data_IF_718812853894
#
_entry.id   IF_718812853894
#
_cell.length_a   1.000
_cell.length_b   1.000
_cell.length_c   1.000
_cell.angle_alpha   90.00
_cell.angle_beta   90.00
_cell.angle_gamma   90.00
#
_symmetry.space_group_name_H-M   'P 1'
#
loop_
_entity.id
_entity.type
_entity.pdbx_description
1 polymer ?
#
# COMPACT_ATOMS: atom_id res chain seq x y z
N UNK A 1 1.29 21.87 14.53
CA UNK A 1 -0.27 22.08 13.99
C UNK A 1 -0.07 22.92 12.73
N UNK A 2 -0.98 22.27 12.23
CA UNK A 2 -0.77 22.52 10.22
C UNK A 2 -2.16 23.18 10.24
N UNK A 3 -1.92 24.38 9.39
CA UNK A 3 -2.71 25.32 8.61
C UNK A 3 -3.71 23.89 8.13
N UNK A 4 -4.99 23.83 8.57
CA UNK A 4 -6.01 23.20 7.52
C UNK A 4 -6.60 23.84 6.85
N UNK A 5 -5.76 23.61 5.38
CA UNK A 5 -6.52 24.53 4.29
C UNK A 5 -7.89 24.16 3.89
N UNK A 6 -8.89 25.06 4.46
CA UNK A 6 -10.14 25.29 3.83
C UNK A 6 -10.81 24.66 2.69
N UNK A 7 -10.49 24.88 1.57
CA UNK A 7 -10.78 24.41 0.54
C UNK A 7 -10.90 22.61 0.18
N UNK A 8 -9.93 22.06 1.08
CA UNK A 8 -10.14 20.69 0.48
C UNK A 8 -11.46 19.80 1.17
N UNK A 9 -12.04 20.51 2.22
CA UNK A 9 -13.02 19.74 2.79
C UNK A 9 -14.75 19.74 2.30
N UNK A 10 -14.99 21.11 1.73
CA UNK A 10 -15.85 21.42 0.50
C UNK A 10 -16.08 20.53 -0.42
N UNK A 11 -15.15 20.57 -1.18
CA UNK A 11 -14.75 18.94 -2.61
C UNK A 11 -15.19 17.91 -2.46
N UNK A 12 -15.03 17.42 -1.37
CA UNK A 12 -15.29 16.20 -0.88
C UNK A 12 -16.41 15.60 -0.42
N UNK A 13 -17.50 16.83 0.22
CA UNK A 13 -18.85 17.04 0.47
C UNK A 13 -19.91 17.00 -0.21
N UNK A 14 -18.88 17.90 -1.27
CA UNK A 14 -19.78 17.74 -2.57
C UNK A 14 -19.71 16.61 -3.80
N UNK A 15 -19.00 16.01 -3.59
CA UNK A 15 -18.88 14.68 -4.14
C UNK A 15 -19.92 13.39 -3.59
N UNK A 16 -19.83 13.70 -2.36
CA UNK A 16 -20.47 13.02 -1.02
C UNK A 16 -22.10 12.59 -1.60
N UNK A 17 -22.63 14.13 -1.86
CA UNK A 17 -23.95 14.38 -2.14
C UNK A 17 -24.40 14.60 -3.36
N UNK A 18 -23.23 14.72 -4.53
CA UNK A 18 -23.78 14.63 -5.95
C UNK A 18 -23.67 13.19 -6.40
N UNK A 19 -22.76 12.19 -5.86
CA UNK A 19 -22.79 10.66 -5.89
C UNK A 19 -24.08 10.27 -5.33
N UNK A 20 -24.64 10.55 -4.32
CA UNK A 20 -25.61 10.04 -3.19
C UNK A 20 -26.84 10.11 -3.88
N UNK A 21 -26.86 11.63 -4.84
CA UNK A 21 -27.69 12.02 -5.37
C UNK A 21 -28.42 11.23 -6.65
N UNK A 22 -27.02 10.94 -7.06
CA UNK A 22 -27.34 10.58 -8.65
C UNK A 22 -27.43 8.90 -8.41
N UNK A 23 -26.92 8.35 -7.76
CA UNK A 23 -27.50 6.99 -7.24
C UNK A 23 -29.14 6.67 -6.50
N UNK A 24 -29.93 7.80 -6.08
CA UNK A 24 -31.07 7.91 -5.45
C UNK A 24 -31.79 7.96 -7.10
N UNK A 25 -31.45 8.62 -7.19
CA UNK A 25 -31.96 9.12 -9.27
C UNK A 25 -32.27 7.48 -10.15
N UNK A 26 -30.75 7.11 -10.16
CA UNK A 26 -30.70 6.00 -11.05
C UNK A 26 -31.83 4.76 -10.39
N UNK A 27 -31.76 4.49 -9.35
CA UNK A 27 -32.55 4.00 -8.53
C UNK A 27 -34.15 3.16 -8.79
N UNK A 28 -34.35 4.97 -8.40
CA UNK A 28 -35.84 5.63 -8.70
C UNK A 28 -36.10 5.33 -10.60
N UNK A 29 -35.12 5.27 -11.42
CA UNK A 29 -35.78 5.18 -12.37
C UNK A 29 -35.37 3.60 -12.93
N UNK A 30 -34.62 3.32 -12.46
CA UNK A 30 -34.84 1.12 -12.36
C UNK A 30 -36.29 0.59 -11.62
N UNK A 31 -36.66 1.25 -10.64
CA UNK A 31 -37.81 0.99 -10.08
C UNK A 31 -38.73 1.29 -10.82
N UNK A 32 -39.33 2.42 -11.37
CA UNK A 32 -40.58 2.77 -11.95
C UNK A 32 -40.41 2.18 -13.73
N UNK A 33 -39.06 1.99 -14.38
CA UNK A 33 -39.06 1.61 -16.01
C UNK A 33 -39.17 0.03 -15.27
N UNK A 34 -39.05 -0.81 -14.90
CA UNK A 34 -38.97 -2.17 -14.15
C UNK A 34 -40.37 -3.41 -15.02
N UNK A 35 -41.35 -2.68 -15.57
CA UNK A 35 -42.30 -2.96 -15.75
C UNK A 35 -42.50 -3.06 -17.57
N UNK A 36 -41.93 -2.23 -18.14
CA UNK A 36 -42.20 -1.82 -19.56
C UNK A 36 -40.71 -1.84 -20.67
N UNK A 37 -39.82 -2.33 -19.84
CA UNK A 37 -38.93 -1.90 -20.86
C UNK A 37 -38.32 -3.55 -21.23
N UNK A 38 -37.26 -3.30 -22.68
CA UNK A 38 -36.54 -4.44 -23.06
C UNK A 38 -35.55 -4.93 -22.26
N UNK A 39 -35.40 -6.29 -22.07
CA UNK A 39 -34.44 -6.54 -20.97
C UNK A 39 -32.78 -6.48 -20.95
N UNK A 40 -32.68 -6.03 -22.76
CA UNK A 40 -31.11 -5.13 -22.44
C UNK A 40 -31.13 -3.90 -21.65
N UNK A 41 -32.02 -3.16 -22.20
CA UNK A 41 -32.31 -1.56 -21.27
C UNK A 41 -31.92 -2.04 -20.11
N UNK A 42 -32.91 -2.79 -19.23
CA UNK A 42 -33.09 -2.27 -18.01
C UNK A 42 -31.69 -3.52 -17.55
N UNK A 43 -31.01 -3.99 -18.12
CA UNK A 43 -29.80 -4.27 -17.79
C UNK A 43 -28.76 -3.36 -17.76
N UNK A 44 -28.93 -2.86 -18.94
CA UNK A 44 -27.54 -1.26 -19.00
C UNK A 44 -27.89 -0.26 -17.39
N UNK A 45 -29.23 0.08 -16.64
CA UNK A 45 -29.73 1.00 -15.77
C UNK A 45 -29.06 -0.08 -14.21
N UNK A 46 -29.35 -1.44 -14.57
CA UNK A 46 -28.28 -1.98 -13.56
C UNK A 46 -27.32 -2.26 -13.22
N UNK A 47 -26.72 -2.25 -14.58
CA UNK A 47 -25.08 -2.27 -14.29
C UNK A 47 -24.65 -0.64 -13.83
N UNK A 48 -25.67 0.67 -14.44
CA UNK A 48 -25.23 1.81 -13.79
C UNK A 48 -25.44 2.25 -13.09
N UNK A 49 -26.41 1.40 -12.31
CA UNK A 49 -26.49 1.48 -10.70
C UNK A 49 -25.62 1.19 -9.51
N UNK A 50 -25.28 -0.18 -10.20
CA UNK A 50 -23.79 -0.84 -9.61
C UNK A 50 -23.10 -0.15 -9.45
N UNK A 51 -22.51 0.63 -10.69
CA UNK A 51 -21.02 1.56 -10.56
C UNK A 51 -21.34 2.73 -9.65
N UNK A 52 -22.48 3.35 -9.92
CA UNK A 52 -22.99 4.71 -9.40
C UNK A 52 -23.12 4.46 -7.69
N UNK A 53 -23.61 3.02 -7.04
CA UNK A 53 -23.48 3.02 -5.63
C UNK A 53 -22.10 2.34 -5.13
N UNK A 54 -21.08 1.78 -6.00
CA UNK A 54 -19.79 1.24 -5.56
C UNK A 54 -18.97 2.95 -5.36
N UNK A 55 -19.37 3.72 -6.00
CA UNK A 55 -18.72 5.09 -6.27
C UNK A 55 -19.16 5.72 -4.76
N UNK A 56 -20.76 5.92 -4.62
CA UNK A 56 -20.38 6.40 -3.26
C UNK A 56 -20.08 5.51 -2.23
N UNK A 57 -19.92 4.09 -2.40
CA UNK A 57 -19.49 3.27 -1.14
C UNK A 57 -17.42 3.90 -1.06
N UNK A 58 -17.15 3.78 -2.11
CA UNK A 58 -15.46 4.60 -2.15
C UNK A 58 -15.73 6.11 -1.67
N UNK A 59 -16.51 6.84 -1.98
CA UNK A 59 -16.43 8.09 -1.37
C UNK A 59 -17.16 8.32 0.18
N UNK A 60 -17.63 7.18 0.96
CA UNK A 60 -17.61 7.22 2.07
C UNK A 60 -16.50 6.52 2.52
N UNK A 61 -16.08 5.80 2.22
CA UNK A 61 -14.55 5.17 2.43
C UNK A 61 -13.64 5.85 2.54
N UNK A 62 -13.71 6.93 1.73
CA UNK A 62 -12.76 8.54 1.43
C UNK A 62 -12.84 9.06 2.51
N UNK A 63 -13.92 9.11 2.55
CA UNK A 63 -14.21 10.18 3.70
C UNK A 63 -14.15 9.97 5.60
N UNK A 64 -14.26 8.82 5.61
CA UNK A 64 -13.74 7.70 6.75
C UNK A 64 -12.56 7.96 6.94
N UNK A 65 -11.74 7.30 5.70
CA UNK A 65 -10.00 7.32 6.11
C UNK A 65 -9.78 8.61 6.07
N UNK A 66 -10.71 9.84 6.02
CA UNK A 66 -9.99 11.14 6.55
C UNK A 66 -10.23 11.26 8.00
N UNK A 67 -11.12 11.00 8.29
CA UNK A 67 -11.72 11.24 9.81
C UNK A 67 -10.94 9.74 10.76
N UNK A 68 -10.90 8.92 10.41
CA UNK A 68 -10.15 7.90 11.17
C UNK A 68 -8.81 8.06 11.37
N UNK A 69 -7.87 8.23 10.69
CA UNK A 69 -6.56 8.59 10.18
C UNK A 69 -5.77 7.11 10.54
N UNK A 70 -6.42 5.98 10.48
CA UNK A 70 -5.88 4.49 10.76
C UNK A 70 -5.98 3.79 9.07
N UNK A 71 -4.77 3.04 9.52
CA UNK A 71 -4.28 2.60 8.13
C UNK A 71 -5.27 1.70 7.56
N UNK A 72 -5.91 0.95 8.29
CA UNK A 72 -6.24 -0.34 7.95
C UNK A 72 -7.69 0.58 7.16
N UNK A 73 -8.25 1.29 7.17
CA UNK A 73 -9.33 2.21 6.29
C UNK A 73 -8.45 2.33 4.59
N UNK A 74 -7.77 3.08 4.72
CA UNK A 74 -6.82 3.45 3.48
C UNK A 74 -6.19 2.06 2.69
N UNK A 75 -6.41 1.38 3.04
CA UNK A 75 -6.17 -0.40 2.49
C UNK A 75 -6.92 -0.74 2.06
N UNK A 76 -8.47 -1.12 2.75
CA UNK A 76 -9.87 -1.40 2.50
C UNK A 76 -10.25 -0.05 1.14
N UNK A 77 -9.78 0.94 1.03
CA UNK A 77 -10.11 1.43 0.26
C UNK A 77 -9.61 1.66 -1.11
N UNK A 78 -8.27 0.80 -1.00
CA UNK A 78 -7.32 0.69 -2.39
C UNK A 78 -7.87 -0.75 -2.96
N UNK A 79 -8.53 -1.26 -2.51
CA UNK A 79 -9.18 -2.88 -2.30
C UNK A 79 -10.27 -2.48 -3.57
N UNK A 80 -11.03 -1.62 -2.93
CA UNK A 80 -12.57 -0.86 -2.92
C UNK A 80 -12.31 -0.34 -4.79
N UNK A 81 -11.07 1.11 -4.96
CA UNK A 81 -10.91 1.48 -5.92
C UNK A 81 -10.17 0.58 -6.98
N UNK A 82 -9.65 -0.46 -6.70
CA UNK A 82 -9.43 -1.36 -7.73
C UNK A 82 -10.32 -2.75 -8.45
N UNK A 83 -11.16 -2.87 -7.11
CA UNK A 83 -12.40 -3.52 -7.63
C UNK A 83 -13.64 -3.02 -8.65
N UNK A 84 -13.67 -1.69 -8.13
CA UNK A 84 -14.29 -0.50 -9.10
C UNK A 84 -13.63 -0.05 -10.25
N UNK A 85 -12.66 -0.11 -10.63
CA UNK A 85 -11.64 -0.21 -11.60
C UNK A 85 -12.22 -1.43 -12.60
N UNK A 86 -12.10 -2.74 -12.19
CA UNK A 86 -12.42 -3.40 -12.83
C UNK A 86 -13.89 -3.71 -13.13
N UNK A 87 -14.98 -3.26 -12.52
CA UNK A 87 -15.89 -3.42 -12.71
C UNK A 87 -16.05 -2.43 -13.87
N UNK A 88 -15.57 -1.13 -13.64
CA UNK A 88 -15.83 -0.37 -14.85
C UNK A 88 -15.28 -0.30 -16.04
N UNK A 89 -14.40 -1.44 -16.43
CA UNK A 89 -13.56 -2.17 -17.50
C UNK A 89 -15.13 -2.75 -18.06
N UNK A 90 -15.02 -3.86 -16.93
CA UNK A 90 -16.28 -4.77 -17.53
C UNK A 90 -17.72 -4.21 -18.24
N UNK A 91 -18.03 -2.83 -17.06
CA UNK A 91 -19.17 -2.16 -17.81
C UNK A 91 -19.35 -1.20 -19.11
N UNK A 92 -17.79 -0.46 -19.28
CA UNK A 92 -17.35 0.16 -20.24
C UNK A 92 -17.20 -0.95 -21.43
N UNK A 93 -16.69 -1.86 -21.55
CA UNK A 93 -16.74 -3.02 -22.40
C UNK A 93 -17.98 -3.34 -22.97
N UNK A 94 -19.49 -3.82 -22.06
CA UNK A 94 -20.34 -3.71 -22.60
C UNK A 94 -20.97 -3.22 -22.71
N UNK A 95 -21.03 -1.86 -22.44
CA UNK A 95 -21.91 -0.81 -23.36
C UNK A 95 -21.21 -0.17 -24.46
N UNK A 96 -19.58 -0.93 -24.84
CA UNK A 96 -19.14 -0.47 -25.72
C UNK A 96 -20.05 -1.61 -27.18
N UNK A 97 -19.84 -2.62 -26.44
CA UNK A 97 -20.47 -3.83 -27.51
C UNK A 97 -21.84 -3.30 -27.72
N UNK A 98 -22.61 -3.16 -26.78
CA UNK A 98 -23.85 -2.65 -26.96
C UNK A 98 -24.42 -1.58 -27.76
N UNK A 99 -23.55 -0.19 -27.65
CA UNK A 99 -23.77 0.47 -28.51
C UNK A 99 -22.96 0.54 -29.96
N UNK A 100 -22.48 -0.93 -29.95
CA UNK A 100 -21.80 -1.07 -31.55
C UNK A 100 -22.67 -1.77 -31.89
N UNK A 101 -23.42 -2.60 -31.20
CA UNK A 101 -24.26 -3.99 -31.90
C UNK A 101 -25.87 -3.03 -32.19
N UNK A 102 -26.28 -2.29 -31.37
CA UNK A 102 -27.35 -1.64 -31.52
C UNK A 102 -27.08 -0.26 -32.63
N UNK A 103 -26.07 0.60 -32.73
CA UNK A 103 -26.07 1.37 -33.54
C UNK A 103 -25.90 1.34 -35.30
N UNK A 104 -25.84 -0.41 -35.38
CA UNK A 104 -25.69 -0.89 -36.64
C UNK A 104 -27.38 -1.22 -37.04
N UNK A 105 -28.18 -1.85 -36.07
CA UNK A 105 -29.67 -2.56 -36.14
C UNK A 105 -30.32 -0.77 -36.37
N UNK A 106 -30.54 -0.47 -35.31
CA UNK A 106 -31.52 1.47 -35.18
C UNK A 106 -30.79 2.13 -36.04
N UNK A 107 -29.51 2.12 -36.32
CA UNK A 107 -29.42 3.59 -37.66
C UNK A 107 -30.08 3.33 -38.59
N UNK A 108 -30.58 2.03 -38.94
CA UNK A 108 -30.98 1.17 -40.09
C UNK A 108 -32.18 1.33 -39.97
N UNK A 109 -32.69 1.06 -39.08
CA UNK A 109 -34.22 1.22 -38.96
C UNK A 109 -34.69 2.37 -38.54
N UNK A 110 -34.20 3.00 -37.84
CA UNK A 110 -34.11 4.75 -36.90
C UNK A 110 -34.48 5.54 -38.47
N UNK A 111 -32.99 5.75 -39.12
CA UNK A 111 -32.83 6.23 -40.56
C UNK A 111 -33.94 6.22 -41.45
N UNK A 112 -34.04 4.57 -41.40
CA UNK A 112 -35.00 4.21 -42.97
C UNK A 112 -36.39 5.04 -42.77
N UNK A 113 -36.63 4.46 -41.38
CA UNK A 113 -38.48 4.73 -41.01
C UNK A 113 -38.46 6.01 -41.05
N UNK A 114 -38.08 6.95 -40.24
CA UNK A 114 -38.44 8.07 -40.12
C UNK A 114 -37.99 9.12 -41.29
N UNK A 115 -37.04 8.93 -41.90
CA UNK A 115 -36.48 9.96 -43.24
C UNK A 115 -36.53 9.12 -44.46
N UNK A 116 -38.00 10.01 -44.94
CA UNK A 116 -38.33 9.56 -46.83
C UNK A 116 -37.41 10.24 -47.65
N UNK A 117 -36.80 11.20 -47.16
CA UNK A 117 -35.55 12.31 -48.02
C UNK A 117 -34.57 11.58 -48.04
N UNK A 118 -33.81 10.85 -49.44
CA UNK A 118 -32.55 10.75 -49.80
C UNK A 118 -31.47 11.55 -48.91
N UNK A 119 -31.65 12.77 -48.97
CA UNK A 119 -30.72 14.06 -48.54
C UNK A 119 -30.23 13.84 -47.35
N UNK A 120 -31.46 13.09 -46.00
CA UNK A 120 -31.21 13.62 -45.18
C UNK A 120 -30.88 12.37 -44.41
N UNK A 121 -30.47 10.98 -45.25
CA UNK A 121 -30.09 9.79 -44.91
C UNK A 121 -28.60 10.14 -44.40
N UNK A 122 -27.85 10.69 -45.31
CA UNK A 122 -26.23 10.70 -45.26
C UNK A 122 -26.27 11.79 -44.19
N UNK A 123 -26.85 12.91 -43.22
CA UNK A 123 -26.60 13.50 -42.10
C UNK A 123 -26.73 12.22 -40.77
N UNK A 124 -28.08 11.88 -41.08
CA UNK A 124 -28.44 10.87 -39.53
C UNK A 124 -27.42 9.70 -39.05
N UNK A 125 -27.26 9.30 -40.11
CA UNK A 125 -25.75 8.27 -39.91
C UNK A 125 -24.19 9.01 -39.94
N UNK A 126 -24.44 10.29 -39.86
CA UNK A 126 -23.08 11.00 -39.35
C UNK A 126 -23.19 10.97 -38.30
N UNK A 127 -24.16 12.04 -37.72
CA UNK A 127 -24.14 12.37 -36.36
C UNK A 127 -24.56 10.82 -35.41
N UNK A 128 -24.57 9.62 -35.72
CA UNK A 128 -24.48 8.74 -34.78
C UNK A 128 -23.37 8.00 -34.64
N UNK A 129 -22.30 7.97 -35.85
CA UNK A 129 -20.89 7.78 -36.13
C UNK A 129 -20.38 8.56 -35.26
N UNK A 130 -20.82 10.02 -35.16
CA UNK A 130 -19.69 11.27 -34.34
C UNK A 130 -19.89 10.68 -32.88
N UNK A 131 -21.23 10.45 -32.59
CA UNK A 131 -21.69 10.06 -31.49
C UNK A 131 -21.13 8.95 -30.87
N UNK A 132 -20.58 7.70 -31.43
CA UNK A 132 -19.54 6.77 -31.41
C UNK A 132 -18.44 6.75 -30.81
N UNK A 133 -18.14 7.80 -31.72
CA UNK A 133 -16.80 8.29 -31.76
C UNK A 133 -16.37 9.26 -30.38
N UNK A 134 -17.28 9.81 -30.08
CA UNK A 134 -17.07 10.49 -29.06
C UNK A 134 -17.17 10.23 -27.59
N UNK A 135 -18.56 9.19 -27.85
CA UNK A 135 -18.59 8.12 -26.46
C UNK A 135 -17.33 7.53 -26.44
N UNK A 136 -16.31 6.71 -27.71
CA UNK A 136 -14.97 5.81 -26.68
C UNK A 136 -14.34 6.67 -26.46
N UNK A 137 -13.78 7.80 -26.99
CA UNK A 137 -12.52 8.82 -26.43
C UNK A 137 -13.07 9.24 -25.30
N UNK A 138 -14.39 9.37 -24.73
CA UNK A 138 -14.70 9.94 -23.35
C UNK A 138 -14.45 8.65 -22.10
N UNK A 139 -15.06 7.53 -22.49
CA UNK A 139 -14.77 6.14 -21.95
C UNK A 139 -13.41 6.09 -21.75
N UNK A 140 -12.54 6.10 -22.36
CA UNK A 140 -11.16 6.17 -22.98
C UNK A 140 -10.68 6.69 -21.85
N UNK A 141 -11.22 8.00 -21.80
CA UNK A 141 -10.32 9.34 -20.85
C UNK A 141 -10.31 8.68 -19.44
N UNK A 142 -11.54 8.51 -18.94
CA UNK A 142 -12.37 8.31 -17.67
C UNK A 142 -11.66 6.90 -17.13
N UNK A 143 -11.39 5.85 -18.16
CA UNK A 143 -10.68 4.64 -17.85
C UNK A 143 -9.05 5.07 -17.61
N UNK A 144 -8.35 6.19 -18.15
CA UNK A 144 -7.17 6.37 -18.03
C UNK A 144 -7.08 7.33 -16.94
N UNK A 145 -7.57 7.89 -16.65
CA UNK A 145 -7.87 8.88 -14.89
C UNK A 145 -7.91 7.58 -14.06
N UNK A 146 -9.04 6.61 -13.91
CA UNK A 146 -9.36 5.48 -12.95
C UNK A 146 -8.00 5.02 -12.62
N UNK A 147 -7.78 4.28 -14.20
CA UNK A 147 -6.13 3.59 -13.91
C UNK A 147 -4.66 4.60 -12.67
N UNK A 148 -5.36 5.38 -13.30
CA UNK A 148 -4.25 6.90 -12.46
C UNK A 148 -4.13 6.62 -11.32
N UNK A 149 -5.25 6.68 -10.82
CA UNK A 149 -5.89 7.31 -9.28
C UNK A 149 -5.01 5.48 -8.75
N UNK A 150 -5.36 4.76 -9.50
CA UNK A 150 -5.35 3.20 -9.29
C UNK A 150 -3.94 3.05 -8.58
N UNK A 151 -3.18 3.00 -9.72
CA UNK A 151 -1.70 2.86 -9.75
C UNK A 151 -0.99 4.19 -8.59
N UNK A 152 -1.52 5.39 -8.25
CA UNK A 152 -1.38 6.27 -7.27
C UNK A 152 -1.54 5.80 -5.51
N UNK A 153 -2.59 5.00 -5.33
CA UNK A 153 -3.12 4.30 -3.97
C UNK A 153 -2.33 3.19 -4.24
N UNK A 154 -1.67 2.40 -5.21
CA UNK A 154 -1.24 1.38 -5.13
C UNK A 154 0.28 1.39 -4.31
N UNK A 155 1.18 2.44 -4.77
CA UNK A 155 2.24 3.11 -4.51
C UNK A 155 2.26 3.23 -2.96
N UNK A 156 1.05 4.21 -3.17
CA UNK A 156 0.85 4.45 -1.29
C UNK A 156 0.89 3.88 -0.43
N UNK A 157 0.09 2.78 -0.99
CA UNK A 157 -0.49 1.18 0.09
C UNK A 157 1.19 0.54 0.22
N UNK A 158 1.92 0.70 -0.79
CA UNK A 158 3.34 0.02 -1.02
C UNK A 158 3.97 0.61 0.20
N UNK A 159 4.08 1.77 -0.33
CA UNK A 159 5.03 2.58 0.88
C UNK A 159 4.79 2.34 2.32
N UNK A 160 3.73 2.27 3.17
CA UNK A 160 2.91 2.54 4.28
C UNK A 160 3.80 0.63 4.63
N UNK A 161 3.28 0.01 4.10
CA UNK A 161 3.54 -1.70 4.07
C UNK A 161 4.89 -1.36 4.45
N UNK A 162 5.98 -1.24 3.31
CA UNK A 162 7.86 -1.16 3.56
C UNK A 162 8.06 -0.61 4.79
N UNK A 163 7.27 1.25 5.05
CA UNK A 163 7.58 1.77 6.26
C UNK A 163 7.50 0.86 7.81
N UNK A 164 6.26 0.35 7.59
CA UNK A 164 5.99 -0.83 8.72
C UNK A 164 6.82 -1.98 8.83
N UNK A 165 6.80 -2.49 7.97
CA UNK A 165 7.86 -3.49 7.40
C UNK A 165 9.20 -3.30 8.20
N UNK A 166 9.59 -2.17 7.99
CA UNK A 166 10.75 -1.74 8.27
C UNK A 166 11.05 -1.34 9.59
N UNK A 167 10.02 -0.82 10.38
CA UNK A 167 9.89 -0.55 11.92
C UNK A 167 9.66 -1.49 12.62
N UNK A 168 8.96 -2.51 12.10
CA UNK A 168 9.24 -4.01 12.77
C UNK A 168 10.45 -4.55 12.51
N UNK A 169 11.22 -4.85 11.38
CA UNK A 169 12.87 -5.19 11.61
C UNK A 169 13.36 -4.45 12.14
N UNK A 170 13.50 -3.57 12.49
CA UNK A 170 14.22 -2.49 13.44
C UNK A 170 14.07 -2.42 14.50
N UNK A 171 13.31 -2.84 15.13
CA UNK A 171 12.33 -3.04 16.90
C UNK A 171 13.21 -4.39 16.89
N UNK A 172 13.16 -5.48 16.14
CA UNK A 172 13.43 -6.83 16.28
C UNK A 172 15.29 -6.75 16.14
N UNK A 173 15.85 -6.07 15.28
CA UNK A 173 17.38 -5.77 14.90
C UNK A 173 17.62 -5.27 16.70
N UNK A 174 16.95 -4.46 17.12
CA UNK A 174 16.94 -3.95 18.66
C UNK A 174 16.68 -4.97 19.77
N UNK A 175 16.23 -5.79 19.40
CA UNK A 175 16.05 -6.67 20.34
C UNK A 175 17.37 -7.74 20.58
N UNK A 176 17.71 -8.27 19.23
CA UNK A 176 18.52 -8.76 19.09
C UNK A 176 20.02 -8.47 19.51
N UNK A 177 20.12 -7.41 19.45
CA UNK A 177 21.41 -6.47 19.69
C UNK A 177 21.09 -6.19 21.18
N UNK A 178 19.80 -6.34 21.71
CA UNK A 178 20.07 -6.28 23.43
C UNK A 178 20.27 -7.64 23.70
N UNK A 179 19.59 -9.02 23.55
CA UNK A 179 19.91 -10.16 23.72
C UNK A 179 21.23 -10.82 23.69
N UNK A 180 22.10 -10.27 22.53
CA UNK A 180 23.44 -10.61 22.40
C UNK A 180 24.38 -9.65 22.96
N UNK A 181 24.23 -8.30 23.27
CA UNK A 181 25.17 -7.62 23.69
C UNK A 181 24.54 -7.91 25.16
N UNK A 182 24.32 -9.00 26.02
CA UNK A 182 24.65 -9.83 27.57
C UNK A 182 25.22 -10.81 27.20
N UNK A 183 26.03 -10.78 26.25
CA UNK A 183 27.81 -11.83 26.46
C UNK A 183 28.01 -11.38 27.74
N UNK A 184 27.08 -11.58 29.16
CA UNK A 184 28.09 -11.49 30.06
C UNK A 184 28.41 -13.08 29.79
N UNK A 185 29.62 -13.73 30.18
CA UNK A 185 29.97 -15.71 30.57
C UNK A 185 29.21 -15.61 31.65
N UNK A 186 28.11 -16.14 31.63
CA UNK A 186 27.05 -16.57 33.28
C UNK A 186 27.76 -17.99 32.78
N UNK A 187 29.39 -18.55 33.10
CA UNK A 187 29.57 -19.32 32.91
C UNK A 187 30.34 -18.90 34.74
N UNK A 188 29.23 -19.23 35.77
CA UNK A 188 29.84 -19.31 36.83
C UNK A 188 30.04 -18.09 37.64
N UNK A 189 28.93 -17.19 38.29
CA UNK A 189 28.44 -17.33 39.37
C UNK A 189 27.41 -16.05 39.63
N UNK A 190 26.16 -16.91 40.39
CA UNK A 190 25.54 -16.43 40.75
C UNK A 190 25.31 -15.67 42.04
N UNK A 191 26.07 -14.49 42.11
CA UNK A 191 26.38 -13.30 42.56
C UNK A 191 24.84 -13.11 43.44
N UNK A 192 24.97 -13.66 44.62
CA UNK A 192 24.02 -13.45 45.43
C UNK A 192 23.67 -11.95 45.64
N UNK A 193 22.38 -11.53 44.78
CA UNK A 193 21.83 -10.24 45.28
C UNK A 193 21.39 -10.31 46.45
N UNK A 194 22.51 -9.39 47.00
CA UNK A 194 22.11 -9.02 48.80
C UNK A 194 21.05 -8.02 48.53
N UNK A 195 19.72 -8.67 49.49
CA UNK A 195 18.55 -8.15 49.35
C UNK A 195 18.30 -7.26 49.95
N UNK A 196 19.34 -5.73 50.06
CA UNK A 196 18.99 -4.90 50.28
C UNK A 196 18.96 -3.80 49.41
N UNK A 197 18.87 -3.78 47.94
CA UNK A 197 18.99 -2.88 47.27
C UNK A 197 17.82 -2.60 47.01
N UNK A 198 17.13 -1.67 47.32
CA UNK A 198 15.48 -1.39 47.24
C UNK A 198 15.39 -0.57 46.02
N UNK A 199 14.76 -0.72 45.22
CA UNK A 199 13.77 -0.07 44.34
C UNK A 199 14.57 1.26 43.73
N UNK A 200 14.76 0.80 42.09
CA UNK A 200 14.66 2.06 41.37
C UNK A 200 15.15 1.83 40.22
N UNK A 201 15.12 0.33 39.63
CA UNK A 201 15.60 0.02 37.77
C UNK A 201 13.94 0.06 37.28
N UNK A 202 13.70 1.39 36.76
CA UNK A 202 12.91 1.51 36.11
C UNK A 202 12.56 0.97 35.03
N UNK A 203 12.51 0.04 34.16
CA UNK A 203 12.74 -0.84 32.96
C UNK A 203 11.41 0.25 32.10
N UNK A 204 11.05 0.76 32.49
CA UNK A 204 10.29 2.09 31.80
C UNK A 204 11.21 2.72 31.16
N UNK A 205 11.36 2.47 29.05
CA UNK A 205 11.72 3.19 28.59
C UNK A 205 11.26 4.56 29.02
N UNK A 206 12.46 5.61 29.37
CA UNK A 206 12.15 6.76 29.76
C UNK A 206 11.73 7.54 28.14
N UNK A 207 10.27 7.81 28.69
CA UNK A 207 9.32 8.75 27.43
C UNK A 207 10.23 9.58 26.94
N UNK A 208 10.86 9.06 25.37
CA UNK A 208 11.87 10.51 25.01
C UNK A 208 10.57 11.68 24.95
N UNK A 209 10.41 12.87 25.09
CA UNK A 209 9.82 14.18 25.09
C UNK A 209 9.77 13.81 23.63
N UNK A 210 7.97 14.30 23.01
CA UNK A 210 7.35 14.11 22.06
C UNK A 210 8.32 15.20 21.46
N UNK A 211 9.55 15.06 20.76
CA UNK A 211 10.14 15.90 19.51
C UNK A 211 9.08 15.54 18.57
N UNK A 212 8.11 16.57 18.71
CA UNK A 212 6.95 16.86 17.22
C UNK A 212 8.43 16.05 15.97
N UNK A 213 8.16 15.20 15.20
CA UNK A 213 8.75 14.82 13.82
C UNK A 213 8.86 16.06 12.89
N UNK A 214 10.02 17.00 12.56
CA UNK A 214 10.23 17.98 12.04
C UNK A 214 10.98 17.69 10.71
N UNK A 215 10.29 17.69 9.82
CA UNK A 215 10.60 16.68 8.18
C UNK A 215 11.54 17.63 7.50
N UNK A 216 11.74 18.75 8.23
CA UNK A 216 12.65 19.91 7.66
C UNK A 216 13.44 20.50 8.33
N UNK A 217 13.81 19.83 9.81
CA UNK A 217 15.21 19.30 10.67
C UNK A 217 16.26 18.97 9.87
N UNK A 218 16.92 19.61 8.86
CA UNK A 218 18.08 19.70 8.12
C UNK A 218 19.55 19.13 9.23
N UNK A 219 19.99 17.79 9.49
CA UNK A 219 20.46 17.58 10.39
C UNK A 219 21.83 18.18 10.04
N UNK A 220 22.52 19.10 10.03
CA UNK A 220 22.93 19.86 9.60
C UNK A 220 23.96 20.24 11.04
N UNK A 221 24.64 19.03 11.40
CA UNK A 221 25.54 19.34 12.36
C UNK A 221 25.09 19.53 13.74
N UNK A 222 25.75 18.22 14.92
CA UNK A 222 25.75 18.07 16.18
C UNK A 222 26.36 19.56 16.84
N UNK A 223 25.20 20.15 17.47
CA UNK A 223 25.63 21.52 18.37
C UNK A 223 26.28 21.43 19.25
N UNK A 224 27.16 21.76 19.07
CA UNK A 224 28.43 22.08 20.36
C UNK A 224 27.96 21.77 21.87
N UNK A 225 28.23 21.00 22.53
CA UNK A 225 28.23 20.94 24.24
C UNK A 225 28.67 22.75 24.27
N UNK A 226 27.62 23.00 25.45
CA UNK A 226 28.04 24.23 26.03
C UNK A 226 29.63 24.23 26.56
N UNK A 227 30.54 24.59 25.86
CA UNK A 227 32.23 24.93 27.00
C UNK A 227 31.75 25.52 28.17
N UNK A 228 32.23 25.01 29.12
CA UNK A 228 32.52 25.75 30.32
C UNK A 228 34.25 26.32 30.29
N UNK A 229 33.40 28.08 30.22
CA UNK A 229 35.39 28.05 29.88
C UNK A 229 36.02 28.66 31.32
N UNK A 230 36.83 27.38 31.18
CA UNK A 230 38.11 27.83 32.64
C UNK A 230 39.40 26.77 32.36
N UNK A 231 40.31 26.85 31.46
CA UNK A 231 41.45 25.71 31.52
C UNK A 231 41.70 24.69 31.11
N UNK A 232 42.02 25.10 30.00
CA UNK A 232 43.15 24.07 29.01
C UNK A 232 43.89 24.89 28.16
N UNK A 233 45.16 24.91 28.22
CA UNK A 233 45.91 25.41 27.04
C UNK A 233 46.28 25.19 25.65
N UNK A 234 46.36 26.06 24.50
CA UNK A 234 46.45 25.60 23.45
C UNK A 234 47.08 24.20 22.95
N UNK A 235 46.21 23.17 22.85
CA UNK A 235 46.39 22.34 21.90
C UNK A 235 45.97 22.54 20.48
N UNK A 236 47.73 22.28 19.89
CA UNK A 236 47.47 21.77 18.55
C UNK A 236 46.37 21.08 17.61
N UNK A 237 45.71 21.70 16.39
CA UNK A 237 45.32 21.56 15.81
C UNK A 237 45.63 19.50 15.03
N UNK A 238 45.40 18.63 15.70
CA UNK A 238 45.30 17.53 14.92
C UNK A 238 44.48 17.14 14.00
N UNK A 239 45.26 17.26 12.92
CA UNK A 239 44.01 16.77 11.67
C UNK A 239 43.90 15.14 12.16
N UNK A 240 42.62 15.34 11.57
CA UNK A 240 41.50 14.26 11.95
C UNK A 240 42.42 13.07 11.27
N UNK A 241 42.32 11.83 12.00
CA UNK A 241 43.66 11.00 11.68
C UNK A 241 42.85 10.08 10.42
N UNK A 242 43.63 9.84 9.02
CA UNK A 242 42.52 9.50 8.10
C UNK A 242 42.66 7.87 8.17
N UNK A 243 43.12 7.06 9.17
CA UNK A 243 42.32 6.10 9.50
C UNK A 243 41.05 5.66 10.60
N UNK A 244 40.13 5.00 10.03
CA UNK A 244 39.35 4.72 11.00
C UNK A 244 39.35 3.35 11.43
N UNK A 245 39.44 3.19 12.90
CA UNK A 245 39.29 1.72 13.15
C UNK A 245 38.31 1.39 12.53
N UNK A 246 37.93 0.49 11.82
CA UNK A 246 36.53 -0.83 11.52
C UNK A 246 36.39 -1.39 12.50
N UNK A 247 35.11 -2.20 12.64
CA UNK A 247 34.77 -3.13 13.48
C UNK A 247 34.87 -3.90 12.83
N UNK A 248 36.14 -4.69 13.31
CA UNK A 248 36.80 -6.09 13.12
C UNK A 248 38.43 -5.89 13.29
N UNK A 249 39.17 -4.54 13.83
CA UNK A 249 40.41 -4.95 14.03
C UNK A 249 41.26 -4.84 13.24
N UNK A 250 40.93 -4.00 11.92
CA UNK A 250 41.64 -3.69 10.83
C UNK A 250 41.30 -2.12 10.18
N UNK A 251 42.94 -2.15 10.46
CA UNK A 251 42.55 -0.22 9.63
C UNK A 251 41.65 -0.32 8.32
N UNK A 252 41.23 0.41 7.82
CA UNK A 252 40.52 0.78 6.42
C UNK A 252 40.92 2.44 6.24
N UNK A 253 41.59 1.92 5.39
CA UNK A 253 41.44 3.64 4.40
C UNK A 253 40.08 4.06 3.84
N UNK A 254 39.53 5.12 4.26
CA UNK A 254 38.43 5.79 3.48
C UNK A 254 38.22 4.94 1.63
N UNK A 255 39.18 5.18 1.01
CA UNK A 255 39.85 4.67 -0.16
C UNK A 255 39.50 3.51 -0.29
N UNK A 256 39.85 2.46 0.36
CA UNK A 256 39.65 0.99 0.08
C UNK A 256 37.96 0.82 0.32
N UNK A 257 37.60 1.00 1.33
CA UNK A 257 36.35 1.10 1.12
C UNK A 257 35.53 1.63 0.04
N UNK A 258 35.82 2.56 -0.68
CA UNK A 258 35.08 3.14 -1.42
C UNK A 258 35.06 2.15 -2.90
N UNK A 259 36.81 1.43 -2.69
CA UNK A 259 37.10 0.68 -3.97
C UNK A 259 35.72 -0.49 -3.46
N UNK A 260 35.89 -1.01 -2.24
CA UNK A 260 35.41 -2.12 -1.82
C UNK A 260 33.47 -2.13 -2.17
N UNK A 261 33.06 -1.16 -2.19
CA UNK A 261 31.63 -0.95 -2.55
C UNK A 261 31.46 -0.64 -3.77
N UNK A 262 32.19 -0.03 -4.67
CA UNK A 262 32.37 -0.11 -5.94
C UNK A 262 32.24 -1.44 -6.66
N UNK A 263 33.33 -2.32 -6.60
CA UNK A 263 33.16 -3.39 -6.81
C UNK A 263 32.29 -4.11 -6.79
N UNK A 264 31.84 -4.15 -5.69
CA UNK A 264 30.05 -5.11 -5.51
C UNK A 264 29.02 -4.67 -5.98
N UNK A 265 28.52 -3.27 -6.33
CA UNK A 265 27.98 -2.68 -7.35
C UNK A 265 28.59 -2.99 -8.45
N UNK A 266 29.13 -3.25 -9.06
CA UNK A 266 29.94 -3.54 -10.54
C UNK A 266 29.52 -4.84 -10.76
N UNK A 267 29.84 -6.04 -9.85
CA UNK A 267 29.31 -7.73 -9.58
C UNK A 267 27.77 -7.57 -9.57
N UNK A 268 27.19 -6.77 -9.37
CA UNK A 268 25.68 -6.70 -8.89
C UNK A 268 24.76 -6.13 -9.90
N UNK A 269 25.42 -5.59 -11.32
CA UNK A 269 25.33 -5.60 -12.64
C UNK A 269 25.19 -7.28 -13.71
N UNK A 270 24.52 -7.98 -13.34
CA UNK A 270 23.94 -8.88 -14.45
C UNK A 270 23.37 -8.13 -16.27
N UNK A 271 24.27 -8.41 -16.80
CA UNK A 271 23.67 -7.83 -18.55
C UNK A 271 22.44 -8.60 -18.01
N UNK A 272 21.74 -7.50 -18.39
CA UNK A 272 20.28 -7.32 -18.44
C UNK A 272 20.14 -7.95 -20.18
N UNK A 273 20.43 -9.20 -20.91
CA UNK A 273 19.81 -9.70 -21.34
C UNK A 273 18.08 -10.18 -21.74
N UNK A 274 17.66 -8.67 -22.83
CA UNK A 274 16.30 -8.92 -22.72
C UNK A 274 15.94 -10.30 -23.61
N UNK A 275 15.67 -10.89 -23.31
CA UNK A 275 15.11 -12.36 -23.71
C UNK A 275 13.29 -12.22 -23.63
N UNK A 276 12.59 -12.41 -24.01
CA UNK A 276 10.83 -12.19 -24.16
C UNK A 276 10.65 -13.10 -22.86
N UNK A 277 9.72 -12.82 -22.44
CA UNK A 277 8.60 -14.06 -21.84
C UNK A 277 8.43 -15.28 -21.84
N UNK A 278 8.97 -16.53 -21.25
CA UNK A 278 8.13 -17.15 -21.29
C UNK A 278 8.22 -18.14 -20.05
N UNK A 279 7.10 -18.10 -19.27
CA UNK A 279 6.68 -18.11 -17.83
C UNK A 279 7.36 -19.74 -17.48
N UNK A 280 8.65 -19.98 -17.06
CA UNK A 280 8.88 -21.69 -16.68
C UNK A 280 8.86 -21.57 -14.96
N UNK A 281 8.05 -21.67 -13.99
CA UNK A 281 8.39 -22.05 -12.71
C UNK A 281 9.07 -23.00 -12.29
N UNK A 282 10.45 -22.52 -11.94
CA UNK A 282 11.39 -23.63 -11.67
C UNK A 282 11.72 -22.70 -10.09
N UNK A 283 11.75 -24.10 -9.11
CA UNK A 283 11.71 -23.48 -7.90
C UNK A 283 12.86 -23.53 -7.23
N UNK A 284 13.56 -21.92 -6.38
CA UNK A 284 14.27 -21.61 -5.91
C UNK A 284 14.97 -22.46 -4.89
N UNK A 285 15.59 -23.33 -5.02
CA UNK A 285 16.37 -23.84 -3.99
C UNK A 285 18.00 -22.81 -3.65
N UNK A 286 18.15 -23.32 -2.40
CA UNK A 286 19.58 -22.29 -1.77
C UNK A 286 20.09 -20.97 -1.71
N UNK A 287 19.30 -20.13 -1.13
CA UNK A 287 20.14 -19.07 -0.49
C UNK A 287 20.35 -19.75 1.11
N UNK A 288 21.60 -19.84 0.63
CA UNK A 288 22.63 -20.07 2.19
C UNK A 288 22.40 -19.03 3.13
N UNK A 289 21.64 -18.75 3.94
CA UNK A 289 21.31 -18.67 5.18
C UNK A 289 22.84 -18.61 6.20
N UNK A 290 23.49 -17.01 6.71
CA UNK A 290 24.17 -17.28 7.35
C UNK A 290 24.08 -18.25 8.95
N UNK A 291 22.68 -18.22 9.00
CA UNK A 291 22.11 -19.27 10.29
C UNK A 291 22.71 -20.93 9.63
N UNK A 292 23.64 -21.14 10.12
CA UNK A 292 24.46 -22.48 9.97
C UNK A 292 23.02 -23.87 9.50
N UNK A 293 23.70 -25.03 9.28
CA UNK A 293 22.46 -25.99 8.78
C UNK A 293 21.71 -26.12 9.52
N UNK A 294 20.39 -26.02 9.66
CA UNK A 294 19.16 -26.51 10.59
C UNK A 294 19.31 -27.92 10.76
N UNK A 295 19.21 -28.01 12.36
CA UNK A 295 19.43 -29.58 12.56
C UNK A 295 17.54 -30.03 11.92
N UNK A 296 18.82 -31.52 11.64
CA UNK A 296 17.29 -32.28 10.76
C UNK A 296 16.22 -32.23 11.27
N UNK A 297 14.75 -32.79 10.36
CA UNK A 297 13.93 -33.08 11.22
C UNK A 297 13.78 -34.05 12.02
N UNK A 298 14.05 -34.21 13.29
CA UNK A 298 13.82 -35.15 14.32
C UNK A 298 12.18 -35.49 14.21
N UNK A 299 12.08 -36.86 13.93
CA UNK A 299 10.56 -37.18 13.62
C UNK A 299 9.44 -36.78 14.35
N UNK A 300 8.49 -36.10 14.34
CA UNK A 300 7.60 -35.97 15.19
C UNK A 300 6.89 -36.97 15.62
N UNK A 301 7.10 -37.46 16.84
CA UNK A 301 6.48 -38.57 17.10
C UNK A 301 5.27 -37.60 18.07
N UNK A 302 4.00 -37.89 17.64
CA UNK A 302 3.03 -37.70 18.18
C UNK A 302 2.36 -37.95 19.55
N UNK A 303 2.90 -37.20 20.21
CA UNK A 303 2.73 -37.44 22.06
C UNK A 303 1.04 -37.31 22.09
N UNK A 304 -0.07 -38.51 22.59
CA UNK A 304 -0.89 -38.77 22.23
C UNK A 304 -1.93 -37.87 23.66
N UNK A 305 -2.75 -36.69 23.45
CA UNK A 305 -2.82 -35.80 24.40
C UNK A 305 -3.44 -37.11 25.39
N UNK A 306 -3.34 -36.03 26.28
CA UNK A 306 -4.06 -37.02 28.02
C UNK A 306 -5.67 -37.02 27.72
N UNK A 307 -6.46 -38.16 27.76
CA UNK A 307 -7.39 -38.69 27.84
C UNK A 307 -8.45 -37.92 28.95
N UNK A 308 -9.04 -36.92 29.10
CA UNK A 308 -9.82 -36.75 30.37
C UNK A 308 -11.17 -37.52 30.05
N UNK A 309 -11.01 -38.94 31.50
CA UNK A 309 -12.01 -39.12 31.51
C UNK A 309 -13.18 -38.50 32.56
N UNK A 310 -14.64 -38.84 32.45
CA UNK A 310 -14.93 -37.76 32.84
C UNK A 310 -15.41 -38.67 34.51
N UNK A 311 -15.75 -38.11 35.94
CA UNK A 311 -15.98 -38.84 36.90
C UNK A 311 -17.25 -39.61 36.57
N UNK A 312 -17.09 -40.46 37.24
CA UNK A 312 -18.27 -41.44 37.56
C UNK A 312 -19.24 -40.80 38.37
N UNK A 313 -20.71 -40.57 37.20
CA UNK A 313 -22.01 -39.48 38.26
C UNK A 313 -22.38 -40.89 39.41
N UNK A 314 -22.59 -40.78 40.57
CA UNK A 314 -22.64 -41.40 41.70
C UNK A 314 -24.62 -41.55 41.84
N UNK A 315 -24.78 -42.96 41.51
CA UNK A 315 -26.00 -43.47 40.90
C UNK A 315 -26.43 -43.55 43.29
N UNK A 316 -27.06 -42.78 43.16
CA UNK A 316 -28.80 -43.12 44.01
C UNK A 316 -29.84 -43.21 43.74
#
# INVERSE_FOLDING_TARGET
>A
MSPSCPCSDELKLLGIIFGGLLSVLLWFEVSDTSAKMDPHERTAFILAGLVETLLFIASALGFVGAIVRKQLFIQAYAYFIYIHFVVNIAVAGFFLYVVSHFSSTAINKACVDTVKDSGAENQCSGLLSDLRTVYIVVVIVILVIELYGALILARYVHQIKTEKSTARTSRMKLLDRASRGRGFDVSGQYSRLSANQTDDVSLIPKSYPEAEFNPYDNSEHPGSFPHNPHTQPPSLYDAASAYEEGYGGGSWTHEQISRDEKSMLQEQDPVVHRTSFLVDERPRSDVKTAAGPSPEPESHDIDPLPRYLPPASERR
#
